data_IF_372944122760
#
_entry.id   IF_372944122760
#
_cell.length_a   1.000
_cell.length_b   1.000
_cell.length_c   1.000
_cell.angle_alpha   90.00
_cell.angle_beta   90.00
_cell.angle_gamma   90.00
#
_symmetry.space_group_name_H-M   'P 1'
#
loop_
_entity.id
_entity.type
_entity.pdbx_description
1 polymer ?
#
# COMPACT_ATOMS: atom_id res chain seq x y z
N UNK A 1 30.76 -0.32 4.45
CA UNK A 1 29.94 -0.32 6.02
C UNK A 1 28.96 -0.99 5.94
N UNK A 2 28.81 -2.35 6.92
CA UNK A 2 27.72 -3.60 6.58
C UNK A 2 26.90 -3.55 7.61
N UNK A 3 25.98 -3.99 6.46
CA UNK A 3 24.45 -4.03 7.23
C UNK A 3 24.52 -5.11 8.03
N UNK A 4 23.80 -4.66 9.17
CA UNK A 4 23.87 -5.74 10.48
C UNK A 4 22.41 -6.51 10.70
N UNK A 5 22.16 -7.32 9.80
CA UNK A 5 20.75 -8.34 9.39
C UNK A 5 21.58 -9.39 9.74
N UNK A 6 21.98 -9.83 10.59
CA UNK A 6 22.88 -11.12 10.84
C UNK A 6 23.19 -11.30 12.12
N UNK A 7 22.35 -12.60 12.96
CA UNK A 7 22.91 -13.25 14.35
C UNK A 7 22.38 -12.29 15.91
N UNK A 8 21.45 -12.79 16.22
CA UNK A 8 21.32 -13.21 17.39
C UNK A 8 20.14 -13.26 18.89
N UNK A 9 19.38 -14.92 18.88
CA UNK A 9 19.14 -14.77 19.93
C UNK A 9 19.20 -15.10 20.90
N UNK A 10 18.64 -14.52 22.21
CA UNK A 10 19.08 -14.86 23.29
C UNK A 10 18.31 -13.96 24.75
N UNK A 11 17.36 -14.27 25.23
CA UNK A 11 16.50 -14.26 26.82
C UNK A 11 16.25 -12.80 27.64
N UNK A 12 15.11 -12.52 27.68
CA UNK A 12 14.23 -12.31 28.92
C UNK A 12 14.91 -11.71 29.97
N UNK A 13 14.78 -10.44 30.73
CA UNK A 13 14.38 -10.45 31.73
C UNK A 13 13.67 -8.51 32.09
N UNK A 14 12.50 -9.08 33.12
CA UNK A 14 11.92 -7.83 33.23
C UNK A 14 12.53 -7.44 34.11
N UNK A 15 12.10 -5.52 34.50
CA UNK A 15 11.71 -4.98 35.81
C UNK A 15 11.88 -3.39 35.35
N UNK A 16 9.66 -3.16 36.37
CA UNK A 16 9.67 -1.54 36.01
C UNK A 16 9.59 -0.93 37.02
N UNK A 17 9.62 0.13 37.27
CA UNK A 17 9.27 0.76 38.00
C UNK A 17 8.46 2.38 37.91
N UNK A 18 7.47 2.84 38.31
CA UNK A 18 6.35 3.64 38.16
C UNK A 18 7.15 4.85 38.59
N UNK A 19 6.75 6.35 37.91
CA UNK A 19 6.09 7.34 38.97
C UNK A 19 5.25 8.63 37.88
N UNK A 20 4.40 8.87 38.09
CA UNK A 20 3.46 9.82 38.34
C UNK A 20 2.92 10.67 37.32
N UNK A 21 2.05 11.64 37.60
CA UNK A 21 1.11 12.15 36.19
C UNK A 21 1.31 13.69 35.79
N UNK A 22 2.23 14.10 35.50
CA UNK A 22 2.22 15.96 34.80
C UNK A 22 0.44 16.02 34.14
N UNK A 23 -0.10 16.70 34.25
CA UNK A 23 -1.48 17.51 34.18
C UNK A 23 -1.63 18.30 32.80
N UNK A 24 -2.78 18.05 31.83
CA UNK A 24 -2.49 18.90 30.66
C UNK A 24 -2.94 20.22 30.70
N UNK A 25 -1.41 21.20 30.14
CA UNK A 25 -2.59 22.57 29.93
C UNK A 25 -3.01 22.87 28.97
N UNK A 26 -4.17 23.14 29.25
CA UNK A 26 -5.64 23.12 28.39
C UNK A 26 -5.23 24.01 27.33
N UNK A 27 -4.86 23.99 26.07
CA UNK A 27 -4.35 24.87 24.53
C UNK A 27 -5.97 24.88 24.30
N UNK A 28 -6.42 26.23 24.12
CA UNK A 28 -7.72 26.64 23.68
C UNK A 28 -7.56 26.16 21.94
N UNK A 29 -8.13 25.41 21.43
CA UNK A 29 -8.57 25.21 19.75
C UNK A 29 -8.98 26.09 19.10
N UNK A 30 -7.78 27.00 18.73
CA UNK A 30 -8.77 27.50 17.30
C UNK A 30 -8.52 27.18 16.03
N UNK A 31 -8.95 26.23 15.42
CA UNK A 31 -9.00 25.97 13.85
C UNK A 31 -10.31 26.33 13.40
N UNK A 32 -10.70 27.45 13.40
CA UNK A 32 -11.93 27.34 12.11
C UNK A 32 -11.37 27.48 10.89
N UNK A 33 -10.85 26.12 10.09
CA UNK A 33 -10.66 26.07 8.33
C UNK A 33 -12.52 26.06 7.90
N UNK A 34 -12.51 26.89 7.03
CA UNK A 34 -13.31 26.73 6.21
C UNK A 34 -13.34 25.76 5.03
N UNK A 35 -13.63 24.14 5.35
CA UNK A 35 -13.67 23.09 4.76
C UNK A 35 -14.82 23.61 3.56
N UNK A 36 -14.67 23.95 1.97
CA UNK A 36 -15.29 24.22 1.24
C UNK A 36 -15.95 22.43 0.71
N UNK A 37 -17.09 21.98 0.80
CA UNK A 37 -17.61 20.98 0.13
C UNK A 37 -16.78 20.54 -1.67
N UNK A 38 -16.61 19.47 -1.74
CA UNK A 38 -16.00 19.62 -3.29
C UNK A 38 -17.34 19.57 -3.97
N UNK A 39 -17.50 19.80 -5.51
CA UNK A 39 -18.32 20.52 -5.99
C UNK A 39 -18.55 18.95 -7.07
N UNK A 40 -19.74 18.51 -7.67
CA UNK A 40 -20.13 17.32 -8.25
C UNK A 40 -18.93 17.39 -9.75
N UNK A 41 -18.82 18.37 -9.52
CA UNK A 41 -17.58 19.11 -11.19
C UNK A 41 -16.48 18.03 -10.93
N UNK A 42 -16.05 18.71 -9.22
CA UNK A 42 -14.66 17.90 -8.55
C UNK A 42 -14.53 17.02 -8.31
N UNK A 43 -16.03 15.44 -8.00
CA UNK A 43 -16.11 14.45 -7.69
C UNK A 43 -15.90 13.70 -8.96
N UNK A 44 -16.40 14.34 -9.78
CA UNK A 44 -16.21 13.51 -11.53
C UNK A 44 -14.94 13.69 -11.88
N UNK A 45 -14.06 15.02 -11.84
CA UNK A 45 -12.81 15.25 -12.52
C UNK A 45 -11.88 14.30 -11.90
N UNK A 46 -12.01 13.88 -10.51
CA UNK A 46 -11.25 13.31 -9.52
C UNK A 46 -11.88 11.93 -10.02
N UNK A 47 -12.88 11.41 -10.04
CA UNK A 47 -13.34 10.38 -11.11
C UNK A 47 -12.47 9.73 -11.92
N UNK A 48 -12.65 10.88 -13.17
CA UNK A 48 -12.28 10.64 -14.71
C UNK A 48 -10.45 10.68 -14.12
N UNK A 49 -9.82 10.97 -12.92
CA UNK A 49 -8.50 10.71 -13.04
C UNK A 49 -8.14 9.48 -12.65
N UNK A 50 -9.18 9.01 -12.15
CA UNK A 50 -8.77 7.43 -11.53
C UNK A 50 -9.04 6.07 -11.88
N UNK A 51 -9.81 6.68 -13.64
CA UNK A 51 -9.89 5.45 -14.59
C UNK A 51 -8.69 5.20 -15.83
N UNK A 52 -7.76 6.37 -15.43
CA UNK A 52 -6.62 6.86 -16.47
C UNK A 52 -5.46 5.48 -15.88
N UNK A 53 -4.66 4.79 -16.73
CA UNK A 53 -3.74 4.45 -16.31
C UNK A 53 -2.65 5.08 -15.73
N UNK A 54 -1.94 4.83 -14.67
CA UNK A 54 -0.85 5.62 -14.33
C UNK A 54 0.73 4.12 -14.94
N UNK A 55 1.71 5.36 -14.68
CA UNK A 55 3.06 4.74 -15.07
C UNK A 55 3.41 2.93 -14.63
N UNK A 56 2.45 2.67 -13.72
CA UNK A 56 2.94 1.29 -13.26
C UNK A 56 1.61 -0.08 -13.53
N UNK A 57 0.36 1.26 -13.89
CA UNK A 57 -0.96 0.57 -14.14
C UNK A 57 -1.23 -0.01 -15.48
N UNK A 58 0.28 1.08 -16.49
CA UNK A 58 -0.35 1.01 -17.83
C UNK A 58 0.49 -0.46 -18.30
N UNK A 59 -0.60 -1.29 -18.90
CA UNK A 59 -0.31 -2.33 -19.64
C UNK A 59 0.47 -2.67 -20.50
N UNK A 60 0.08 -1.36 -21.59
CA UNK A 60 0.89 -1.23 -23.03
C UNK A 60 0.15 -1.83 -23.96
N UNK A 61 0.82 -3.01 -24.54
CA UNK A 61 0.91 -3.86 -25.37
C UNK A 61 -0.33 -5.12 -25.23
N UNK A 62 -0.48 -4.98 -23.61
CA UNK A 62 -0.73 -5.92 -22.80
C UNK A 62 -2.15 -5.87 -22.34
N UNK A 63 -2.89 -4.52 -22.61
CA UNK A 63 -4.57 -4.02 -22.22
C UNK A 63 -5.51 -5.21 -22.72
N UNK A 64 -5.47 -5.63 -24.28
CA UNK A 64 -6.74 -6.73 -24.16
C UNK A 64 -6.85 -7.53 -23.76
N UNK A 65 -4.92 -8.21 -22.73
CA UNK A 65 -4.89 -9.65 -22.21
C UNK A 65 -5.68 -9.14 -20.78
N UNK A 66 -5.39 -7.69 -20.48
CA UNK A 66 -5.78 -7.21 -19.19
C UNK A 66 -7.30 -7.12 -18.80
N UNK A 67 -8.40 -6.97 -20.22
CA UNK A 67 -9.48 -6.62 -20.14
C UNK A 67 -10.37 -7.74 -20.71
N UNK A 68 -9.67 -8.89 -20.58
CA UNK A 68 -10.43 -10.47 -21.01
C UNK A 68 -10.41 -10.90 -19.32
N UNK A 69 -9.66 -10.04 -18.29
CA UNK A 69 -9.98 -10.46 -16.79
C UNK A 69 -11.57 -10.24 -16.53
N UNK A 70 -12.13 -10.10 -15.49
CA UNK A 70 -13.43 -10.13 -15.13
C UNK A 70 -13.58 -8.83 -14.40
N UNK A 71 -14.26 -8.06 -14.87
CA UNK A 71 -14.50 -6.44 -14.02
C UNK A 71 -15.47 -6.38 -12.47
N UNK A 72 -16.15 -7.49 -12.45
CA UNK A 72 -16.79 -8.02 -10.99
C UNK A 72 -15.11 -7.93 -10.01
N UNK A 73 -15.99 -8.10 -8.16
CA UNK A 73 -14.81 -7.70 -8.12
C UNK A 73 -14.35 -9.07 -7.43
N UNK A 74 -15.39 -10.51 -6.76
CA UNK A 74 -14.75 -11.34 -5.73
C UNK A 74 -14.29 -12.24 -7.20
N UNK A 75 -14.69 -12.19 -8.84
CA UNK A 75 -14.16 -13.09 -9.90
C UNK A 75 -12.90 -12.40 -10.10
N UNK A 76 -12.61 -11.36 -10.37
CA UNK A 76 -11.28 -10.46 -10.48
C UNK A 76 -10.28 -11.01 -9.64
N UNK A 77 -10.85 -11.22 -8.38
CA UNK A 77 -10.11 -11.59 -6.88
C UNK A 77 -9.56 -13.03 -7.13
N UNK A 78 -10.63 -13.87 -7.67
CA UNK A 78 -10.14 -15.32 -8.16
C UNK A 78 -8.86 -15.37 -8.98
N UNK A 79 -8.81 -14.31 -9.84
CA UNK A 79 -8.66 -14.52 -11.52
C UNK A 79 -7.11 -14.22 -10.64
N UNK A 80 -6.85 -13.01 -10.09
CA UNK A 80 -5.60 -12.63 -9.38
C UNK A 80 -4.61 -13.67 -8.39
N UNK A 81 -5.75 -14.16 -7.75
CA UNK A 81 -5.18 -15.60 -6.99
C UNK A 81 -4.71 -16.41 -7.54
N UNK A 82 -4.96 -16.89 -8.86
CA UNK A 82 -4.82 -17.72 -9.60
C UNK A 82 -3.43 -17.08 -10.52
N UNK A 83 -3.22 -16.21 -10.17
CA UNK A 83 -1.56 -15.69 -11.35
C UNK A 83 -0.85 -15.09 -10.40
N UNK A 84 -1.04 -14.57 -9.27
CA UNK A 84 0.08 -14.10 -8.29
C UNK A 84 0.06 -14.93 -6.94
N UNK A 85 1.38 -15.17 -6.64
CA UNK A 85 1.99 -15.39 -5.10
C UNK A 85 2.73 -14.80 -4.46
N UNK A 86 2.18 -14.27 -3.00
CA UNK A 86 3.17 -13.36 -2.02
C UNK A 86 4.84 -14.15 -2.32
N UNK A 87 4.93 -13.38 -1.97
CA UNK A 87 6.76 -14.06 -2.20
C UNK A 87 7.23 -14.53 -0.76
N UNK A 88 6.47 -13.96 0.30
CA UNK A 88 6.93 -14.43 1.32
C UNK A 88 5.80 -15.27 2.04
N UNK A 89 5.03 -15.93 1.41
CA UNK A 89 3.71 -16.89 1.93
C UNK A 89 3.54 -17.85 0.97
N UNK A 90 4.94 -18.08 -0.11
CA UNK A 90 4.84 -19.70 -0.89
C UNK A 90 5.01 -20.97 0.33
N UNK A 91 5.26 -21.08 1.27
CA UNK A 91 5.67 -22.10 1.62
C UNK A 91 3.90 -22.90 2.49
N UNK A 92 3.01 -21.50 2.16
CA UNK A 92 1.80 -21.88 2.50
C UNK A 92 0.48 -22.25 1.87
N UNK A 93 1.58 -22.28 0.50
CA UNK A 93 1.18 -23.14 -0.50
C UNK A 93 1.76 -24.27 -1.25
N UNK A 94 2.73 -24.93 -0.26
CA UNK A 94 3.59 -26.24 -0.60
C UNK A 94 4.71 -25.75 -1.51
N UNK A 95 5.05 -24.53 -1.82
CA UNK A 95 5.99 -24.36 -3.03
C UNK A 95 7.60 -22.88 -2.17
N UNK A 96 8.75 -24.00 -2.43
CA UNK A 96 9.81 -23.30 -2.26
C UNK A 96 9.80 -21.81 -2.41
N UNK A 97 10.80 -21.16 -1.96
CA UNK A 97 11.02 -19.79 -2.54
C UNK A 97 12.09 -20.27 -3.44
N UNK A 98 11.98 -19.29 -4.54
CA UNK A 98 13.11 -19.26 -5.60
C UNK A 98 14.14 -18.17 -5.78
N UNK A 99 14.81 -17.90 -6.13
CA UNK A 99 15.66 -16.50 -6.97
C UNK A 99 14.62 -15.61 -7.89
N UNK A 100 14.36 -16.45 -8.81
CA UNK A 100 13.08 -15.62 -9.51
C UNK A 100 11.97 -14.85 -8.99
N UNK A 101 11.67 -15.46 -7.60
CA UNK A 101 10.48 -14.69 -6.68
C UNK A 101 10.75 -13.11 -6.50
N UNK A 102 12.59 -13.13 -6.01
CA UNK A 102 12.73 -11.54 -5.66
C UNK A 102 13.16 -10.99 -6.96
N UNK A 103 13.19 -11.64 -7.84
CA UNK A 103 13.32 -10.88 -9.76
C UNK A 103 11.81 -10.24 -9.60
N UNK A 104 10.88 -11.03 -9.56
CA UNK A 104 9.66 -10.63 -10.29
C UNK A 104 9.17 -10.06 -9.22
N UNK A 105 9.40 -9.51 -7.48
CA UNK A 105 8.81 -8.77 -6.72
C UNK A 105 9.07 -7.49 -6.78
N UNK A 106 10.40 -7.28 -7.11
CA UNK A 106 10.70 -6.30 -7.96
C UNK A 106 10.59 -5.09 -9.18
N UNK A 107 9.21 -6.24 -9.53
CA UNK A 107 8.76 -5.30 -10.89
C UNK A 107 8.30 -4.70 -10.50
N UNK A 108 8.22 -2.80 -11.23
CA UNK A 108 7.47 -1.91 -10.52
C UNK A 108 5.81 -1.86 -11.87
N UNK A 109 6.25 -2.41 -13.13
CA UNK A 109 5.07 -2.06 -14.18
C UNK A 109 4.48 -3.34 -14.01
N UNK A 110 3.01 -2.87 -14.01
CA UNK A 110 2.52 -4.36 -14.12
C UNK A 110 1.97 -4.69 -15.75
N UNK A 111 2.61 -3.98 -16.79
CA UNK A 111 3.33 -4.42 -18.09
C UNK A 111 4.26 -5.51 -17.96
N UNK A 112 5.12 -5.61 -17.12
CA UNK A 112 6.26 -6.51 -17.08
C UNK A 112 5.66 -7.59 -16.43
N UNK A 113 5.26 -7.41 -15.35
CA UNK A 113 4.56 -9.10 -15.03
C UNK A 113 3.73 -9.96 -15.59
N UNK A 114 2.94 -9.30 -16.69
CA UNK A 114 1.88 -9.67 -17.78
C UNK A 114 2.82 -10.31 -18.43
N UNK A 115 3.49 -9.57 -18.88
CA UNK A 115 4.81 -10.18 -20.09
C UNK A 115 5.64 -11.15 -19.23
N UNK A 116 5.85 -11.27 -18.13
CA UNK A 116 6.31 -12.63 -17.40
C UNK A 116 5.11 -14.04 -17.40
N UNK A 117 4.08 -13.31 -17.13
CA UNK A 117 2.86 -13.84 -17.26
C UNK A 117 2.34 -14.99 -18.28
N UNK A 118 2.00 -14.36 -19.60
CA UNK A 118 2.23 -14.40 -21.05
C UNK A 118 3.50 -15.26 -21.72
N UNK A 119 4.51 -15.36 -20.79
CA UNK A 119 5.69 -15.82 -21.58
C UNK A 119 5.72 -17.27 -22.19
N UNK A 120 4.56 -18.19 -21.40
CA UNK A 120 3.92 -19.37 -21.66
C UNK A 120 3.11 -19.94 -22.79
N UNK A 121 2.65 -18.76 -23.11
CA UNK A 121 1.54 -18.70 -23.93
C UNK A 121 0.29 -18.99 -23.63
N UNK A 122 0.49 -18.81 -22.27
CA UNK A 122 -1.26 -19.24 -21.73
C UNK A 122 -2.21 -17.46 -21.21
N UNK A 123 -3.65 -17.54 -21.72
CA UNK A 123 -3.94 -15.91 -21.31
C UNK A 123 -3.88 -16.02 -19.98
N UNK A 124 -4.44 -14.87 -19.51
CA UNK A 124 -4.68 -14.30 -18.25
C UNK A 124 -5.45 -15.06 -17.14
N UNK A 125 -6.68 -15.54 -18.11
CA UNK A 125 -7.57 -15.81 -17.72
C UNK A 125 -7.53 -17.33 -17.10
N UNK A 126 -6.08 -18.22 -17.33
CA UNK A 126 -6.01 -19.48 -16.76
C UNK A 126 -5.70 -19.31 -15.50
N UNK A 127 -6.03 -19.87 -14.61
CA UNK A 127 -5.55 -19.94 -13.73
C UNK A 127 -3.93 -20.64 -13.86
N UNK A 128 -2.89 -20.62 -13.03
CA UNK A 128 -1.82 -21.27 -12.57
C UNK A 128 -1.53 -22.00 -11.41
N UNK A 129 -0.79 -23.23 -11.29
CA UNK A 129 -0.97 -23.72 -9.99
C UNK A 129 0.26 -23.55 -8.97
N UNK A 130 -0.08 -23.03 -7.71
CA UNK A 130 1.08 -22.11 -7.13
C UNK A 130 2.34 -22.11 -7.84
N UNK A 131 3.50 -23.16 -7.77
CA UNK A 131 4.52 -23.05 -8.37
C UNK A 131 4.98 -22.33 -9.72
N UNK A 132 3.93 -22.34 -10.50
CA UNK A 132 3.98 -21.21 -11.72
C UNK A 132 3.50 -20.09 -11.78
N UNK A 133 2.65 -19.48 -10.40
CA UNK A 133 2.34 -18.30 -10.38
C UNK A 133 3.82 -17.28 -10.23
N UNK A 134 3.52 -15.94 -10.45
CA UNK A 134 4.59 -15.00 -10.64
C UNK A 134 4.19 -14.25 -9.31
N UNK A 135 5.59 -14.29 -8.81
CA UNK A 135 5.41 -14.11 -6.84
C UNK A 135 5.42 -12.30 -7.02
N UNK A 136 4.83 -11.81 -6.12
CA UNK A 136 4.64 -10.50 -5.79
C UNK A 136 4.65 -9.93 -4.44
N UNK A 137 4.00 -8.78 -4.00
CA UNK A 137 4.21 -8.44 -2.63
C UNK A 137 2.11 -7.94 -2.76
N UNK A 138 1.70 -7.66 -0.85
CA UNK A 138 0.66 -7.22 -1.38
C UNK A 138 0.24 -5.22 -2.14
N UNK A 139 1.61 -4.94 -2.68
CA UNK A 139 1.20 -3.78 -3.70
C UNK A 139 1.30 -4.06 -5.16
N UNK A 140 1.36 -5.74 -5.43
CA UNK A 140 1.83 -6.21 -6.65
C UNK A 140 -0.08 -6.77 -7.08
N UNK A 141 -0.30 -7.13 -6.28
CA UNK A 141 -2.17 -7.67 -6.47
C UNK A 141 -2.82 -6.50 -6.46
N UNK A 142 -2.47 -5.60 -5.70
CA UNK A 142 -3.34 -4.56 -5.82
C UNK A 142 -2.98 -3.02 -6.50
N UNK A 143 -1.67 -3.41 -7.49
CA UNK A 143 -1.61 -3.32 -8.71
C UNK A 143 -1.87 -3.10 -10.07
N UNK A 144 -2.19 -4.58 -9.92
CA UNK A 144 -2.66 -5.97 -10.70
C UNK A 144 -4.22 -5.49 -10.88
N UNK A 145 -4.46 -5.67 -9.81
CA UNK A 145 -6.23 -5.12 -9.59
C UNK A 145 -6.85 -3.59 -9.90
N UNK A 146 -6.12 -3.14 -9.57
CA UNK A 146 -6.02 -1.54 -9.95
C UNK A 146 -6.15 -1.57 -11.70
N UNK A 147 -5.06 -1.44 -11.72
CA UNK A 147 -5.20 -1.80 -13.75
C UNK A 147 -6.31 -2.37 -14.15
N UNK A 148 -6.54 -3.80 -13.78
CA UNK A 148 -7.59 -4.25 -14.41
C UNK A 148 -8.72 -3.68 -14.37
N UNK A 149 -8.99 -3.34 -13.54
CA UNK A 149 -10.46 -1.87 -13.06
C UNK A 149 -10.67 -1.06 -14.18
N UNK A 150 -9.18 -0.05 -14.24
CA UNK A 150 -8.70 0.83 -14.91
C UNK A 150 -9.16 0.60 -16.48
N UNK A 151 -9.04 -0.75 -16.79
CA UNK A 151 -8.41 -1.11 -18.15
C UNK A 151 -10.28 -1.17 -18.63
N UNK A 152 -11.30 -1.54 -17.44
CA UNK A 152 -12.90 -1.92 -17.96
C UNK A 152 -13.58 -0.12 -17.58
N UNK A 153 -12.78 0.40 -17.06
CA UNK A 153 -13.48 2.49 -16.97
C UNK A 153 -13.80 2.12 -15.51
N UNK A 154 -13.41 1.54 -14.98
CA UNK A 154 -14.06 1.70 -12.95
C UNK A 154 -12.91 2.25 -12.47
N UNK A 155 -13.38 3.22 -12.34
CA UNK A 155 -12.73 4.36 -11.02
C UNK A 155 -11.59 3.34 -9.77
N UNK A 156 -10.53 3.45 -9.69
CA UNK A 156 -9.71 2.58 -9.01
C UNK A 156 -7.90 3.36 -8.75
N UNK A 157 -8.13 3.00 -7.64
CA UNK A 157 -6.66 3.73 -6.88
C UNK A 157 -6.12 2.44 -5.59
N UNK A 158 -4.69 2.48 -6.00
CA UNK A 158 -4.00 1.74 -5.04
C UNK A 158 -3.79 2.56 -3.68
N UNK A 159 -4.45 2.03 -2.52
CA UNK A 159 -3.70 2.40 -1.01
C UNK A 159 -2.70 1.72 -0.23
N UNK A 160 -1.59 2.40 0.64
CA UNK A 160 -0.99 2.15 1.62
C UNK A 160 -1.57 2.25 2.69
N UNK A 161 -1.24 1.38 3.65
CA UNK A 161 -1.65 1.27 4.96
C UNK A 161 -1.39 0.68 5.66
N UNK A 162 -2.51 -0.43 6.66
CA UNK A 162 -2.64 -1.00 7.59
C UNK A 162 -3.56 -2.12 7.64
N UNK A 163 -3.47 -3.27 7.73
CA UNK A 163 -4.73 -4.68 7.71
C UNK A 163 -4.57 -4.93 9.61
N UNK A 164 -5.53 -4.63 10.18
CA UNK A 164 -5.54 -4.41 11.36
C UNK A 164 -6.38 -6.55 11.21
N UNK A 165 -6.73 -6.95 10.30
CA UNK A 165 -7.24 -8.11 10.13
C UNK A 165 -6.06 -9.53 10.13
N UNK A 166 -5.21 -9.64 10.37
CA UNK A 166 -4.10 -10.49 10.41
C UNK A 166 -3.94 -11.40 11.92
N UNK A 167 -4.77 -11.20 12.32
CA UNK A 167 -4.98 -11.58 13.57
C UNK A 167 -4.02 -11.44 15.00
N UNK A 168 -3.13 -10.19 15.12
CA UNK A 168 -2.16 -10.26 15.54
C UNK A 168 -2.48 -9.01 16.59
N UNK A 169 -2.10 -8.42 17.40
CA UNK A 169 -2.58 -7.23 18.11
C UNK A 169 -1.97 -5.81 17.17
N UNK A 170 -1.13 -6.21 16.20
CA UNK A 170 -0.31 -5.42 15.30
C UNK A 170 -1.60 -5.16 13.96
N UNK A 171 -0.95 -3.99 13.68
CA UNK A 171 -1.92 -3.29 12.16
C UNK A 171 -0.38 -3.82 11.83
N UNK A 172 -0.84 -4.60 10.68
CA UNK A 172 0.46 -5.35 9.44
C UNK A 172 0.69 -4.43 8.00
N UNK A 173 1.25 -3.75 7.92
CA UNK A 173 1.83 -2.93 6.89
C UNK A 173 1.05 -3.89 5.35
N UNK A 174 0.35 -3.11 4.98
CA UNK A 174 -0.23 -3.36 3.54
C UNK A 174 -0.86 -2.77 2.24
N UNK A 175 -1.27 -3.64 1.55
CA UNK A 175 -1.82 -2.28 0.39
C UNK A 175 -2.91 -3.09 0.05
N UNK A 176 -4.03 -2.08 -0.49
CA UNK A 176 -5.37 -2.88 -0.76
C UNK A 176 -5.93 -1.67 -2.24
N UNK A 177 -6.69 -1.85 -3.01
CA UNK A 177 -7.24 -1.03 -3.95
C UNK A 177 -7.98 -0.63 -3.23
N UNK A 178 -8.35 0.76 -4.14
CA UNK A 178 -9.48 1.43 -3.68
C UNK A 178 -10.56 1.53 -4.80
N UNK A 179 -11.84 1.39 -5.16
CA UNK A 179 -12.69 1.48 -5.95
C UNK A 179 -13.62 2.00 -5.66
N UNK A 180 -14.60 2.92 -7.02
CA UNK A 180 -15.38 3.44 -6.83
C UNK A 180 -17.04 2.15 -7.53
N UNK A 181 -17.73 2.16 -6.06
CA UNK A 181 -19.06 1.57 -6.36
C UNK A 181 -19.94 2.36 -7.47
N UNK A 182 -20.91 2.74 -8.22
CA UNK A 182 -21.40 3.10 -8.23
C UNK A 182 -22.98 3.43 -8.20
N UNK A 183 -23.01 2.16 -7.60
CA UNK A 183 -24.46 1.79 -7.30
C UNK A 183 -24.65 2.37 -6.20
N UNK A 184 -23.18 2.24 -5.06
CA UNK A 184 -23.42 2.63 -3.81
C UNK A 184 -22.93 4.09 -3.91
N UNK A 185 -22.73 4.74 -4.66
CA UNK A 185 -22.04 5.97 -4.43
C UNK A 185 -21.26 6.15 -3.98
N UNK A 186 -19.85 5.09 -3.63
CA UNK A 186 -19.00 5.62 -2.31
C UNK A 186 -17.88 5.00 -2.89
N UNK A 187 -16.97 4.95 -2.31
CA UNK A 187 -14.86 4.46 -2.74
C UNK A 187 -15.13 2.95 -1.97
N UNK A 188 -15.08 1.30 -2.58
CA UNK A 188 -14.86 0.55 -1.58
C UNK A 188 -13.59 0.22 -1.47
N UNK A 189 -12.79 -0.42 -0.77
CA UNK A 189 -11.59 -1.03 0.17
C UNK A 189 -11.90 -2.39 -0.54
N UNK A 190 -10.79 -3.25 -1.38
CA UNK A 190 -10.66 -4.27 -1.71
C UNK A 190 -9.61 -4.54 -1.46
N UNK A 191 -8.87 -6.16 -0.56
CA UNK A 191 -8.04 -6.95 -0.46
C UNK A 191 -7.85 -8.04 -1.53
N UNK A 192 -6.72 -7.36 -2.37
CA UNK A 192 -6.60 -8.47 -3.93
C UNK A 192 -5.58 -9.53 -3.53
N UNK A 193 -4.92 -9.70 -2.48
CA UNK A 193 -4.19 -10.49 -1.87
C UNK A 193 -4.80 -11.75 -0.89
N UNK A 194 -5.63 -11.30 -0.30
CA UNK A 194 -6.00 -12.33 0.69
C UNK A 194 -7.11 -13.55 -0.08
N UNK A 195 -6.55 -14.56 -0.29
CA UNK A 195 -7.02 -15.39 -1.02
C UNK A 195 -7.85 -16.51 0.35
N UNK A 196 -8.75 -17.28 -0.06
CA UNK A 196 -8.74 -18.57 0.94
C UNK A 196 -7.77 -18.94 1.54
N UNK A 197 -7.04 -19.44 1.14
CA UNK A 197 -5.75 -19.89 2.29
C UNK A 197 -5.49 -19.20 3.20
N UNK A 198 -5.04 -17.88 2.66
CA UNK A 198 -4.87 -16.55 3.55
C UNK A 198 -5.41 -16.76 4.64
N UNK A 199 -7.03 -16.84 4.18
CA UNK A 199 -8.34 -16.28 5.43
C UNK A 199 -7.97 -17.56 6.25
N UNK A 200 -7.82 -18.47 5.67
CA UNK A 200 -7.43 -19.83 6.91
C UNK A 200 -6.28 -19.54 7.93
N UNK A 201 -5.31 -19.59 7.10
CA UNK A 201 -3.92 -19.34 8.01
C UNK A 201 -4.24 -18.60 8.93
N UNK A 202 -4.57 -16.85 8.74
CA UNK A 202 -4.51 -15.86 9.29
C UNK A 202 -5.62 -15.61 10.16
N UNK A 203 -6.86 -16.73 10.03
CA UNK A 203 -8.12 -16.27 10.91
C UNK A 203 -8.71 -15.40 10.34
N UNK A 204 -9.14 -14.60 9.20
CA UNK A 204 -9.50 -13.25 8.82
C UNK A 204 -10.99 -13.99 8.47
N UNK A 205 -11.81 -13.34 9.01
CA UNK A 205 -13.68 -13.41 9.05
C UNK A 205 -13.88 -12.44 8.70
N UNK A 206 -13.38 -11.66 7.49
CA UNK A 206 -13.57 -10.36 7.07
C UNK A 206 -13.87 -10.56 5.60
N UNK A 207 -14.91 -9.85 4.52
CA UNK A 207 -15.19 -9.67 3.34
C UNK A 207 -14.13 -8.94 2.66
N UNK A 208 -13.28 -9.51 1.87
CA UNK A 208 -12.08 -8.81 1.37
C UNK A 208 -12.47 -8.12 -0.05
N UNK A 209 -13.56 -8.59 -0.32
CA UNK A 209 -14.22 -7.44 -1.49
C UNK A 209 -14.30 -5.97 -0.88
N UNK A 210 -14.86 -6.45 0.66
CA UNK A 210 -15.75 -5.05 0.97
C UNK A 210 -14.81 -4.45 2.17
N UNK A 211 -13.95 -3.82 2.18
CA UNK A 211 -13.29 -4.16 3.40
C UNK A 211 -13.15 -2.71 4.32
N UNK A 212 -13.78 -3.08 5.46
CA UNK A 212 -13.83 -1.76 6.53
C UNK A 212 -12.81 -0.92 6.67
N UNK A 213 -13.16 0.15 6.95
CA UNK A 213 -12.04 1.42 6.62
C UNK A 213 -11.39 1.38 7.91
N UNK A 214 -12.06 0.81 9.22
CA UNK A 214 -11.54 0.70 10.57
C UNK A 214 -10.67 -0.98 10.30
N UNK A 215 -10.89 -1.49 9.69
CA UNK A 215 -9.99 -2.70 9.26
C UNK A 215 -8.79 -2.68 8.45
N UNK A 216 -8.65 -1.80 7.47
CA UNK A 216 -7.66 -1.31 6.18
C UNK A 216 -7.75 -0.09 7.18
N UNK A 217 -6.61 0.65 8.08
CA UNK A 217 -6.28 1.92 8.52
C UNK A 217 -5.91 2.10 7.31
N UNK A 218 -5.57 3.34 6.28
CA UNK A 218 -4.96 4.36 5.36
C UNK A 218 -3.69 4.92 6.20
N UNK A 219 -3.00 4.85 5.91
CA UNK A 219 -1.18 5.29 6.78
C UNK A 219 -2.00 6.87 7.18
N UNK A 220 -2.25 7.70 6.72
CA UNK A 220 -2.98 9.04 6.92
C UNK A 220 -3.62 9.61 8.39
N UNK A 221 -4.55 7.78 8.53
CA UNK A 221 -5.65 7.75 9.75
C UNK A 221 -4.80 7.10 10.75
N UNK A 222 -4.32 6.40 10.51
CA UNK A 222 -2.74 5.78 11.28
C UNK A 222 -2.30 7.12 11.94
N UNK A 223 -1.46 7.76 11.66
CA UNK A 223 -0.57 8.58 11.49
C UNK A 223 -0.88 9.60 12.71
N UNK A 224 -2.65 9.98 12.12
CA UNK A 224 -3.61 11.25 13.09
C UNK A 224 -4.03 10.25 14.20
N UNK A 225 -3.96 9.38 14.27
CA UNK A 225 -4.38 8.37 15.37
C UNK A 225 -3.44 8.71 16.66
N UNK A 226 -2.45 8.16 16.12
CA UNK A 226 -0.95 8.37 16.73
C UNK A 226 -0.82 9.57 17.54
N UNK A 227 -0.64 10.92 16.30
CA UNK A 227 -0.58 11.92 17.16
C UNK A 227 -1.37 12.50 18.06
N UNK A 228 -2.49 12.48 17.83
CA UNK A 228 -3.52 12.30 18.65
C UNK A 228 -3.58 11.34 20.34
N UNK A 229 -2.86 10.94 20.35
CA UNK A 229 -2.98 10.04 21.25
C UNK A 229 -4.15 9.00 21.40
N UNK A 230 -4.50 8.84 20.42
CA UNK A 230 -5.72 7.66 20.28
C UNK A 230 -4.81 6.34 19.82
N UNK A 231 -3.76 5.78 19.59
CA UNK A 231 -3.29 4.54 18.83
C UNK A 231 -2.05 4.89 19.23
N UNK A 232 -1.44 3.74 19.41
CA UNK A 232 -0.05 3.63 20.00
C UNK A 232 1.07 3.20 18.49
N UNK A 233 1.73 3.78 18.15
CA UNK A 233 2.52 3.70 16.89
C UNK A 233 3.68 2.96 16.44
N UNK A 234 3.77 1.96 17.87
CA UNK A 234 4.40 0.57 17.99
C UNK A 234 3.45 -0.53 17.50
N UNK A 235 2.39 -0.24 17.17
CA UNK A 235 1.33 -1.12 16.80
C UNK A 235 1.46 -1.59 15.09
N UNK A 236 1.64 -0.39 14.65
CA UNK A 236 2.05 -0.18 12.90
C UNK A 236 3.11 -0.11 12.33
N UNK A 237 3.60 -1.55 11.73
CA UNK A 237 4.69 -1.94 11.39
C UNK A 237 4.61 -3.18 10.43
N UNK A 238 5.62 -4.16 10.11
CA UNK A 238 5.52 -5.26 9.77
C UNK A 238 6.45 -6.88 10.56
N UNK A 239 4.92 -7.50 10.98
CA UNK A 239 6.04 -8.37 11.86
C UNK A 239 6.87 -9.31 11.62
N UNK A 240 6.83 -9.64 10.22
CA UNK A 240 7.94 -10.52 9.45
C UNK A 240 9.39 -9.96 9.82
N UNK A 241 9.11 -8.23 9.59
CA UNK A 241 11.14 -7.41 10.18
C UNK A 241 11.09 -7.21 11.32
N UNK A 242 10.08 -7.77 12.87
CA UNK A 242 10.13 -6.67 14.02
C UNK A 242 10.30 -5.04 13.84
N UNK A 243 9.68 -4.32 12.85
CA UNK A 243 9.67 -3.44 12.51
C UNK A 243 8.43 -2.37 12.94
N UNK A 244 8.47 -1.51 13.34
CA UNK A 244 7.38 -0.64 13.83
C UNK A 244 7.74 0.60 14.43
N UNK A 245 6.38 1.79 14.39
CA UNK A 245 6.74 2.99 14.92
C UNK A 245 5.81 3.79 14.05
N UNK A 246 6.52 5.31 14.53
CA UNK A 246 6.05 6.60 14.20
C UNK A 246 6.86 6.92 12.37
N UNK A 247 8.02 6.16 12.78
CA UNK A 247 8.83 6.13 10.90
C UNK A 247 8.01 5.57 10.19
N UNK A 248 7.61 4.02 10.28
CA UNK A 248 7.08 3.39 9.18
C UNK A 248 5.82 4.03 8.91
N UNK A 249 4.89 4.40 9.66
CA UNK A 249 3.49 5.62 9.51
C UNK A 249 4.00 6.36 8.53
N UNK A 250 5.26 6.99 8.84
CA UNK A 250 5.37 7.95 8.02
C UNK A 250 5.76 7.57 6.41
N UNK A 251 6.61 6.41 6.74
CA UNK A 251 7.25 6.06 5.04
C UNK A 251 5.84 5.11 4.67
N UNK A 252 4.75 4.67 5.18
CA UNK A 252 3.62 4.27 4.36
C UNK A 252 2.69 5.68 4.15
N UNK A 253 3.01 6.42 4.61
CA UNK A 253 1.74 7.65 4.59
C UNK A 253 2.42 8.49 3.10
N UNK A 254 4.07 8.63 3.56
CA UNK A 254 4.58 9.03 1.27
C UNK A 254 4.17 7.93 0.73
N UNK A 255 4.13 6.76 0.54
CA UNK A 255 3.89 6.21 -0.04
C UNK A 255 2.81 5.92 -0.69
N UNK A 256 1.37 6.09 0.54
CA UNK A 256 -0.14 6.60 0.09
C UNK A 256 -0.17 7.57 -0.95
N UNK A 257 0.57 8.67 -0.60
CA UNK A 257 0.37 9.67 -0.95
C UNK A 257 0.89 9.80 -2.74
N UNK A 258 2.01 8.84 -2.80
CA UNK A 258 2.36 8.98 -4.14
C UNK A 258 1.40 7.48 -4.97
N UNK A 259 1.13 6.45 -4.55
CA UNK A 259 -0.24 5.87 -4.84
C UNK A 259 -1.94 6.49 -5.05
N UNK A 260 -1.58 7.49 -4.56
CA UNK A 260 -2.98 8.12 -4.71
C UNK A 260 -2.50 9.30 -5.79
N UNK A 261 -1.59 9.59 -6.36
CA UNK A 261 -1.24 10.12 -7.22
C UNK A 261 -0.96 9.31 -8.56
N UNK A 262 -0.91 8.19 -8.77
CA UNK A 262 -0.89 7.06 -10.00
C UNK A 262 0.95 6.61 -9.80
N UNK A 263 1.31 7.01 -8.20
CA UNK A 263 2.75 6.40 -8.31
C UNK A 263 2.73 5.24 -7.02
N UNK A 264 2.62 4.31 -7.59
CA UNK A 264 2.51 3.03 -7.05
C UNK A 264 3.66 2.65 -6.48
N UNK A 265 4.60 2.54 -5.99
CA UNK A 265 5.84 2.40 -6.02
C UNK A 265 6.20 1.07 -4.83
N UNK A 266 7.26 0.68 -5.39
CA UNK A 266 7.40 -0.78 -4.37
C UNK A 266 7.44 -0.51 -2.59
N UNK A 267 7.05 -1.68 -1.96
CA UNK A 267 6.80 -1.31 -0.82
C UNK A 267 8.56 -0.78 -0.14
N UNK A 268 9.80 -1.32 -0.37
CA UNK A 268 10.75 -0.74 -0.19
C UNK A 268 11.65 -0.19 -1.02
N UNK A 269 10.94 0.76 -2.07
CA UNK A 269 11.40 2.02 -2.58
C UNK A 269 11.39 3.35 -1.39
N UNK A 270 12.56 3.77 -1.39
CA UNK A 270 12.82 4.97 -0.26
C UNK A 270 13.25 6.23 -1.25
N UNK A 271 12.71 7.06 -0.80
CA UNK A 271 12.80 8.58 -1.58
C UNK A 271 12.52 9.96 -0.93
N UNK A 272 13.05 11.11 -1.42
CA UNK A 272 12.71 12.17 -0.69
C UNK A 272 12.57 12.44 0.79
N UNK A 273 11.70 12.08 1.78
CA UNK A 273 10.94 12.81 3.09
C UNK A 273 10.89 11.53 3.77
N UNK A 274 10.68 9.98 3.27
CA UNK A 274 10.66 9.00 3.71
C UNK A 274 11.96 8.60 5.02
N UNK A 275 11.77 8.43 6.06
CA UNK A 275 12.55 8.31 7.22
C UNK A 275 12.84 6.86 7.44
N UNK A 276 14.17 6.67 7.89
CA UNK A 276 14.44 5.40 8.11
C UNK A 276 14.16 4.84 9.71
N UNK A 277 14.23 3.93 10.55
CA UNK A 277 14.21 3.35 11.86
C UNK A 277 14.92 4.62 12.55
N UNK A 278 15.90 5.12 12.18
CA UNK A 278 16.82 5.52 13.13
C UNK A 278 16.50 7.15 12.90
N UNK A 279 15.95 7.96 12.19
CA UNK A 279 15.78 9.13 11.54
C UNK A 279 15.07 10.00 12.59
N UNK A 280 15.65 10.59 12.82
CA UNK A 280 14.38 11.81 13.89
C UNK A 280 13.62 12.96 12.94
N UNK A 281 12.13 12.47 12.93
CA UNK A 281 10.74 12.98 12.63
C UNK A 281 10.89 14.35 13.33
N UNK A 282 11.93 15.25 12.55
CA UNK A 282 11.10 16.73 13.11
C UNK A 282 10.14 17.55 12.76
N UNK A 283 10.51 18.70 14.01
CA UNK A 283 9.21 19.51 13.50
C UNK A 283 8.56 19.81 12.25
N UNK A 284 9.39 19.99 11.37
CA UNK A 284 9.21 20.83 9.78
C UNK A 284 8.80 19.25 9.35
N UNK A 285 9.05 18.52 9.57
CA UNK A 285 8.36 16.83 8.51
C UNK A 285 7.72 16.49 9.35
N UNK A 286 7.04 16.36 10.88
CA UNK A 286 6.09 16.53 10.98
C UNK A 286 5.13 17.68 10.74
N UNK A 287 4.84 18.56 10.58
CA UNK A 287 3.95 19.71 10.13
C UNK A 287 3.75 18.90 8.54
N UNK A 288 4.98 18.66 7.75
CA UNK A 288 3.88 17.68 6.33
C UNK A 288 3.76 17.28 6.47
N UNK A 289 3.83 15.75 7.42
CA UNK A 289 3.20 14.79 7.60
C UNK A 289 1.47 14.79 8.63
N UNK A 290 1.32 16.29 9.33
CA UNK A 290 0.12 16.22 9.82
C UNK A 290 -0.78 17.00 8.47
N UNK A 291 -0.01 17.33 7.71
CA UNK A 291 -1.04 18.75 6.69
C UNK A 291 -1.39 16.95 5.40
N UNK A 292 -0.58 15.96 4.97
CA UNK A 292 -0.41 15.08 4.13
C UNK A 292 -1.29 13.88 4.80
N UNK A 293 -1.21 13.76 6.01
CA UNK A 293 -2.46 12.81 6.61
C UNK A 293 -4.03 13.43 6.68
N UNK A 294 -4.10 14.69 7.00
CA UNK A 294 -5.28 15.24 6.59
C UNK A 294 -5.79 15.32 5.56
N UNK A 295 -5.17 15.30 3.84
CA UNK A 295 -5.30 14.83 2.74
C UNK A 295 -5.78 13.65 2.12
N UNK A 296 -4.77 12.40 3.25
CA UNK A 296 -4.96 11.26 2.41
C UNK A 296 -5.77 9.96 3.50
N UNK A 297 -6.40 10.70 4.57
CA UNK A 297 -7.21 9.88 5.55
C UNK A 297 -8.06 10.01 4.67
N UNK A 298 -8.81 10.99 4.21
CA UNK A 298 -10.31 10.67 3.35
C UNK A 298 -10.44 11.14 2.14
N UNK A 299 -11.03 10.19 1.29
CA UNK A 299 -10.97 9.98 -0.37
C UNK A 299 -11.85 11.23 -1.22
N UNK A 300 -12.28 12.35 -0.28
CA UNK A 300 -12.88 13.30 -0.80
C UNK A 300 -11.54 13.90 -1.32
N UNK A 301 -10.11 13.99 -0.31
CA UNK A 301 -9.38 15.19 -0.52
C UNK A 301 -8.25 14.79 -1.40
N UNK A 302 -8.44 13.65 -2.05
CA UNK A 302 -7.77 12.87 -2.66
C UNK A 302 -7.22 14.26 -3.86
N UNK A 303 -7.95 15.08 -4.22
CA UNK A 303 -7.41 16.14 -5.26
C UNK A 303 -6.32 16.89 -4.51
N UNK A 304 -6.39 17.44 -3.54
CA UNK A 304 -5.78 17.85 -2.78
C UNK A 304 -4.44 17.45 -2.39
N UNK A 305 -4.67 15.94 -1.93
CA UNK A 305 -3.26 15.39 -1.76
C UNK A 305 -2.21 15.06 -2.96
N UNK A 306 -3.21 14.85 -3.87
CA UNK A 306 -1.97 14.89 -5.25
C UNK A 306 -1.47 16.28 -6.04
N UNK A 307 -2.00 17.54 -5.30
CA UNK A 307 -1.86 19.10 -5.37
C UNK A 307 -0.33 19.07 -4.82
N UNK A 308 -0.63 18.25 -3.36
CA UNK A 308 0.91 18.62 -2.46
C UNK A 308 1.80 18.11 -2.82
N UNK A 309 1.43 16.80 -3.24
CA UNK A 309 2.57 15.78 -3.25
C UNK A 309 3.63 16.07 -5.25
N UNK A 310 2.64 17.06 -5.87
CA UNK A 310 3.35 17.70 -6.96
C UNK A 310 4.36 18.70 -6.61
N UNK A 311 4.16 19.15 -5.27
CA UNK A 311 4.32 20.81 -5.60
C UNK A 311 5.37 20.59 -4.09
N UNK A 312 5.64 19.70 -3.79
CA UNK A 312 7.01 19.40 -2.45
C UNK A 312 7.57 18.26 -2.90
N UNK A 313 8.99 18.83 -3.09
CA UNK A 313 9.98 18.05 -3.71
C UNK A 313 10.51 16.86 -2.80
N UNK A 314 9.73 16.80 -1.16
CA UNK A 314 9.89 16.10 -0.35
C UNK A 314 9.05 14.58 -0.61
N UNK A 315 8.22 14.91 -1.26
CA UNK A 315 7.00 13.71 -1.27
C UNK A 315 7.03 13.60 -3.02
N UNK A 316 7.58 14.15 -3.95
CA UNK A 316 7.61 13.81 -5.47
C UNK A 316 8.66 12.45 -5.54
N UNK A 317 7.92 11.14 -6.27
CA UNK A 317 8.86 10.84 -6.70
C UNK A 317 9.79 10.55 -7.27
N UNK A 318 11.54 11.06 -7.22
CA UNK A 318 12.74 11.34 -8.58
C UNK A 318 12.99 10.26 -8.84
N UNK A 319 13.49 10.56 -10.24
CA UNK A 319 14.00 9.46 -11.73
C UNK A 319 14.77 8.39 -10.98
N UNK A 320 15.27 8.35 -9.64
CA UNK A 320 16.17 7.44 -8.84
C UNK A 320 15.73 7.54 -7.91
N UNK A 321 15.52 6.17 -7.31
CA UNK A 321 15.34 5.71 -6.11
C UNK A 321 16.00 4.83 -5.12
N UNK A 322 16.37 4.80 -3.95
CA UNK A 322 17.07 3.87 -3.56
C UNK A 322 16.12 2.56 -3.32
N UNK A 323 16.78 1.36 -3.57
CA UNK A 323 15.28 0.16 -3.69
C UNK A 323 16.28 -0.67 -1.89
N UNK A 324 15.53 -0.99 -0.84
CA UNK A 324 15.89 -0.66 0.29
C UNK A 324 16.24 -2.61 0.06
N UNK A 325 15.07 -3.02 -0.70
CA UNK A 325 15.29 -4.70 -0.67
C UNK A 325 16.69 -5.21 -1.42
N UNK A 326 17.09 -4.47 -2.52
CA UNK A 326 18.30 -4.87 -2.91
C UNK A 326 19.70 -4.15 -3.11
N UNK A 327 19.74 -2.88 -1.85
CA UNK A 327 20.72 -2.10 -1.65
C UNK A 327 21.19 -1.39 -2.53
N UNK A 328 20.34 -1.13 -3.39
CA UNK A 328 21.41 0.00 -4.22
C UNK A 328 19.97 1.23 -5.08
N UNK A 329 20.55 2.31 -5.84
CA UNK A 329 19.47 3.16 -6.00
C UNK A 329 19.33 2.81 -7.96
N UNK A 330 18.35 2.57 -8.19
CA UNK A 330 18.44 2.22 -9.26
C UNK A 330 16.72 2.94 -10.07
N UNK A 331 16.95 3.24 -11.19
CA UNK A 331 15.78 4.11 -12.06
C UNK A 331 14.55 3.83 -11.64
N UNK A 332 13.54 4.77 -11.33
CA UNK A 332 12.11 4.35 -11.31
C UNK A 332 11.41 3.84 -11.99
N UNK A 333 11.91 4.43 -13.69
CA UNK A 333 11.37 4.00 -15.01
C UNK A 333 12.45 3.10 -15.68
N UNK A 334 12.19 2.04 -15.83
CA UNK A 334 13.31 1.02 -17.10
C UNK A 334 13.32 2.15 -18.01
N UNK A 335 14.34 2.18 -18.77
CA UNK A 335 14.54 2.42 -20.10
C UNK A 335 13.91 1.48 -21.32
N UNK A 336 12.66 1.82 -21.45
CA UNK A 336 12.10 0.96 -22.74
C UNK A 336 12.79 0.93 -24.02
#
# INVERSE_FOLDING_TARGET
MHCRACLALGFLEQRGVLTHPVRPRRYRRRTQRTERPLTTADTDDTLAYYTRPGPFTDAGSHLEALRALPSDIPDLLDSLHGLLIHEHLTWAYGVDHRPDHNETSNLRAIGDVIGRLLADGRPLTDRREPAERVAGTCRDFTVFAVAALRAHGISARARCGFGAYFGVPTNEDHWVAEYWNADESRWILTDAQVDQRQRELFGIDLDVTDVPRDQFIVAGLAWRRCRAGEDDANRYGLKMTEEFGDWWIAANLIRDAAAVSNMEMLPWDVWGAIPEPEDVIDADLTALLDKLAGLTADPETAADARTLYRKDDRLHVPATVRNANRGHDEPVFLRG
#
